data_IF_677886974697
#
_entry.id   IF_677886974697
#
_cell.length_a   1.000
_cell.length_b   1.000
_cell.length_c   1.000
_cell.angle_alpha   90.00
_cell.angle_beta   90.00
_cell.angle_gamma   90.00
#
_symmetry.space_group_name_H-M   'P 1'
#
loop_
_entity.id
_entity.type
_entity.pdbx_description
1 polymer ?
#
# COMPACT_ATOMS: atom_id res chain seq x y z
N UNK A 1 -14.48 40.09 -22.27
CA UNK A 1 -14.12 39.01 -21.25
C UNK A 1 -14.64 37.46 -21.77
N UNK A 2 -13.57 36.65 -21.97
CA UNK A 2 -13.60 35.50 -22.36
C UNK A 2 -14.35 34.72 -21.25
N UNK A 3 -14.98 34.18 -21.38
CA UNK A 3 -15.90 32.89 -20.83
C UNK A 3 -14.89 32.11 -20.01
N UNK A 4 -14.26 31.62 -19.16
CA UNK A 4 -13.76 30.75 -18.51
C UNK A 4 -14.46 29.15 -19.06
N UNK A 5 -14.13 28.39 -19.66
CA UNK A 5 -14.92 27.50 -19.97
C UNK A 5 -15.33 26.13 -19.00
N UNK A 6 -15.85 25.90 -18.44
CA UNK A 6 -16.32 25.08 -17.18
C UNK A 6 -16.09 23.48 -17.60
N UNK A 7 -15.06 23.19 -17.23
CA UNK A 7 -15.17 21.09 -17.70
C UNK A 7 -15.64 20.88 -16.63
N UNK A 8 -16.79 19.56 -17.22
CA UNK A 8 -17.52 19.22 -16.37
C UNK A 8 -17.24 17.66 -16.16
N UNK A 9 -16.75 17.35 -15.43
CA UNK A 9 -16.42 15.82 -14.90
C UNK A 9 -17.49 14.99 -13.68
N UNK A 10 -18.21 14.11 -14.29
CA UNK A 10 -18.98 13.30 -14.07
C UNK A 10 -18.24 11.67 -12.85
N UNK A 11 -18.69 11.26 -11.83
CA UNK A 11 -17.94 9.79 -11.70
C UNK A 11 -19.12 9.24 -10.68
N UNK A 12 -18.48 8.04 -10.47
CA UNK A 12 -19.18 7.73 -9.47
C UNK A 12 -18.90 7.45 -7.91
N UNK A 13 -17.28 7.44 -8.02
CA UNK A 13 -16.77 7.85 -6.92
C UNK A 13 -15.20 8.43 -6.90
N UNK A 14 -15.19 9.64 -5.94
CA UNK A 14 -13.93 10.50 -6.14
C UNK A 14 -12.88 9.97 -4.50
N UNK A 15 -11.84 9.55 -4.76
CA UNK A 15 -11.37 9.47 -3.98
C UNK A 15 -10.27 10.46 -3.44
N UNK A 16 -10.17 10.48 -2.10
CA UNK A 16 -8.91 11.68 -1.47
C UNK A 16 -7.81 10.98 -1.05
N UNK A 17 -6.67 11.34 -1.57
CA UNK A 17 -5.24 11.20 -1.20
C UNK A 17 -4.72 9.52 -1.72
N UNK A 18 -3.78 10.29 -2.46
CA UNK A 18 -2.94 9.86 -3.45
C UNK A 18 -1.93 8.56 -3.04
N UNK A 19 -2.01 7.88 -1.73
CA UNK A 19 -1.15 6.87 -1.28
C UNK A 19 -1.27 6.10 -1.68
N UNK A 20 -0.86 5.00 -0.94
CA UNK A 20 -0.89 3.25 -1.62
C UNK A 20 -2.16 3.15 -1.42
N UNK A 21 -3.02 3.25 -0.39
CA UNK A 21 -4.47 2.81 -0.32
C UNK A 21 -5.48 3.80 -1.42
N UNK A 22 -5.56 5.05 -1.71
CA UNK A 22 -5.82 5.87 -2.29
C UNK A 22 -5.49 5.01 -4.08
N UNK A 23 -4.77 4.85 -3.87
CA UNK A 23 -4.17 4.32 -5.67
C UNK A 23 -4.32 3.23 -5.80
N UNK A 24 -4.69 1.76 -4.89
CA UNK A 24 -4.61 0.55 -4.94
C UNK A 24 -6.21 0.97 -5.00
N UNK A 25 -7.25 1.32 -4.31
CA UNK A 25 -8.76 1.31 -4.35
C UNK A 25 -8.83 1.78 -5.95
N UNK A 26 -8.41 2.81 -6.36
CA UNK A 26 -8.33 3.47 -8.06
C UNK A 26 -8.00 2.36 -9.24
N UNK A 27 -7.27 1.38 -8.58
CA UNK A 27 -7.32 0.56 -9.77
C UNK A 27 -8.34 -0.77 -9.48
N UNK A 28 -8.53 -0.90 -8.15
CA UNK A 28 -9.52 -1.67 -7.64
C UNK A 28 -11.14 -1.40 -8.44
N UNK A 29 -11.34 -0.47 -8.16
CA UNK A 29 -12.52 0.05 -8.81
C UNK A 29 -12.63 0.65 -9.83
N UNK A 30 -12.16 0.87 -10.89
CA UNK A 30 -11.64 0.73 -12.19
C UNK A 30 -11.62 -0.54 -12.98
N UNK A 31 -11.15 -1.34 -12.31
CA UNK A 31 -11.35 -2.54 -12.99
C UNK A 31 -12.29 -3.31 -12.87
N UNK A 32 -13.11 -3.35 -12.02
CA UNK A 32 -14.53 -3.24 -11.48
C UNK A 32 -15.60 -2.74 -12.72
N UNK A 33 -14.94 -1.65 -13.40
CA UNK A 33 -15.70 -0.91 -14.39
C UNK A 33 -16.47 0.61 -13.21
N UNK A 34 -16.15 0.72 -12.25
CA UNK A 34 -16.75 2.27 -11.94
C UNK A 34 -15.68 3.58 -12.87
N UNK A 35 -16.52 4.51 -12.43
CA UNK A 35 -15.86 5.88 -13.13
C UNK A 35 -15.18 6.14 -11.71
N UNK A 36 -13.95 5.73 -11.67
CA UNK A 36 -13.88 7.02 -10.53
C UNK A 36 -12.83 7.75 -11.10
N UNK A 37 -12.19 8.97 -9.97
CA UNK A 37 -11.29 9.94 -10.16
C UNK A 37 -10.63 10.10 -8.57
N UNK A 38 -9.40 10.44 -9.03
CA UNK A 38 -8.81 10.35 -7.51
C UNK A 38 -7.79 11.51 -7.59
N UNK A 39 -7.94 12.35 -6.02
CA UNK A 39 -7.70 13.59 -5.71
C UNK A 39 -6.13 13.65 -4.89
N UNK A 40 -5.10 13.97 -5.10
CA UNK A 40 -4.09 14.34 -4.02
C UNK A 40 -3.65 15.79 -4.13
N UNK A 41 -3.33 15.77 -3.02
CA UNK A 41 -2.94 17.73 -2.81
C UNK A 41 -1.48 17.96 -3.07
N UNK A 42 -0.35 16.72 -3.12
CA UNK A 42 1.15 17.16 -2.65
C UNK A 42 1.57 16.05 -3.93
N UNK A 43 2.45 15.01 -3.12
CA UNK A 43 2.91 13.82 -4.08
C UNK A 43 2.57 12.49 -3.87
N UNK A 44 2.05 12.22 -4.92
CA UNK A 44 1.63 10.62 -5.08
C UNK A 44 2.68 9.59 -4.05
N UNK A 45 2.12 9.24 -3.10
CA UNK A 45 2.76 7.98 -2.43
C UNK A 45 3.32 8.99 -1.20
N UNK A 46 3.17 10.40 -1.00
CA UNK A 46 4.39 11.35 -0.51
C UNK A 46 4.58 11.43 0.98
N UNK A 47 3.68 10.97 1.47
CA UNK A 47 3.50 10.69 2.85
C UNK A 47 3.89 9.23 3.51
N UNK A 48 3.49 8.45 4.04
CA UNK A 48 3.63 6.92 4.78
C UNK A 48 3.81 6.16 3.94
N UNK A 49 3.30 6.37 2.51
CA UNK A 49 3.74 5.13 1.58
C UNK A 49 5.58 5.25 1.18
N UNK A 50 5.73 6.28 0.84
CA UNK A 50 7.34 6.01 0.21
C UNK A 50 8.52 6.26 1.86
N UNK A 51 7.57 6.56 2.87
CA UNK A 51 8.49 6.14 3.90
C UNK A 51 8.58 4.83 4.73
N UNK A 52 7.85 3.98 3.97
CA UNK A 52 8.00 2.61 4.47
C UNK A 52 8.95 1.53 3.92
N UNK A 53 8.90 0.82 4.69
CA UNK A 53 10.22 -0.10 4.19
C UNK A 53 9.48 -1.01 3.23
N UNK A 54 8.73 -0.93 2.57
CA UNK A 54 8.43 -1.88 1.31
C UNK A 54 8.02 -3.32 1.73
N UNK A 55 8.00 -3.63 3.25
CA UNK A 55 8.12 -5.21 3.64
C UNK A 55 6.72 -5.10 3.30
N UNK A 56 5.93 -6.59 2.58
CA UNK A 56 4.80 -7.15 2.76
C UNK A 56 5.03 -8.92 3.29
N UNK A 57 4.26 -8.28 4.83
CA UNK A 57 4.42 -8.54 5.75
C UNK A 57 3.20 -10.43 6.02
N UNK A 58 3.72 -11.76 5.77
CA UNK A 58 3.01 -12.50 6.27
C UNK A 58 2.20 -13.27 7.39
N UNK A 59 2.21 -11.73 8.44
CA UNK A 59 1.51 -11.30 9.81
C UNK A 59 2.42 -12.09 10.81
N UNK A 60 3.71 -12.38 10.77
CA UNK A 60 4.44 -13.00 12.11
C UNK A 60 4.55 -12.22 13.16
N UNK A 61 4.00 -10.62 13.03
CA UNK A 61 4.61 -9.62 14.09
C UNK A 61 2.81 -9.97 15.14
N UNK A 62 1.73 -9.77 14.33
CA UNK A 62 1.03 -10.68 15.38
C UNK A 62 1.17 -11.96 15.81
N UNK A 63 1.59 -12.94 15.56
CA UNK A 63 1.45 -14.48 16.16
C UNK A 63 2.74 -14.36 17.41
N UNK A 64 3.07 -13.30 17.42
CA UNK A 64 4.18 -13.05 18.85
C UNK A 64 3.77 -13.15 19.86
N UNK A 65 2.30 -12.34 19.93
CA UNK A 65 1.72 -12.07 20.87
C UNK A 65 0.45 -13.00 21.44
N UNK A 66 0.80 -14.06 20.52
CA UNK A 66 -0.08 -15.26 20.72
C UNK A 66 -1.36 -15.56 20.87
N UNK A 67 -2.32 -14.25 19.72
CA UNK A 67 -3.46 -14.35 19.81
C UNK A 67 -3.77 -14.51 17.77
N UNK A 68 -4.34 -15.72 17.51
CA UNK A 68 -4.63 -15.57 16.39
C UNK A 68 -6.23 -15.34 16.39
N UNK A 69 -5.95 -14.01 15.62
CA UNK A 69 -7.39 -13.60 15.70
C UNK A 69 -7.89 -13.26 13.93
N UNK A 70 -9.09 -13.32 13.44
CA UNK A 70 -8.98 -13.87 11.99
C UNK A 70 -8.52 -12.67 10.72
N UNK A 71 -7.56 -11.67 12.03
CA UNK A 71 -7.05 -10.60 11.23
C UNK A 71 -5.40 -10.78 10.95
N UNK A 72 -5.26 -11.48 11.70
CA UNK A 72 -3.82 -12.32 11.09
C UNK A 72 -3.84 -13.68 10.05
N UNK A 73 -4.88 -14.05 10.23
CA UNK A 73 -5.12 -15.21 9.34
C UNK A 73 -5.32 -14.38 7.54
N UNK A 74 -5.99 -13.21 7.76
CA UNK A 74 -5.80 -12.54 6.67
C UNK A 74 -4.74 -11.89 6.13
N UNK A 75 -3.78 -11.55 6.95
CA UNK A 75 -2.54 -11.10 6.58
C UNK A 75 -1.45 -12.16 6.59
N UNK A 76 -1.89 -13.47 6.54
CA UNK A 76 -0.72 -14.39 6.43
C UNK A 76 -0.71 -14.73 4.85
N UNK A 77 -2.08 -14.22 4.19
CA UNK A 77 -1.62 -14.35 2.88
C UNK A 77 -1.53 -13.34 1.80
N UNK A 78 -1.32 -12.15 2.52
CA UNK A 78 -0.66 -11.02 1.88
C UNK A 78 0.59 -11.28 1.05
N UNK A 79 1.47 -12.10 1.47
CA UNK A 79 2.57 -11.92 0.39
C UNK A 79 2.58 -13.03 -1.02
N UNK A 80 1.68 -13.90 -1.04
CA UNK A 80 0.77 -14.60 -1.89
C UNK A 80 -0.04 -13.85 -2.69
N UNK A 81 -1.05 -12.83 -2.65
CA UNK A 81 -1.60 -11.81 -3.09
C UNK A 81 -0.97 -11.06 -3.70
N UNK A 82 -0.27 -10.52 -2.89
CA UNK A 82 0.66 -9.15 -3.62
C UNK A 82 1.68 -10.15 -4.16
N UNK A 83 2.44 -10.65 -4.68
CA UNK A 83 2.84 -12.08 -5.91
C UNK A 83 1.62 -11.87 -6.86
N UNK A 84 0.30 -12.72 -6.82
CA UNK A 84 -0.22 -12.32 -7.69
C UNK A 84 -0.51 -11.38 -8.82
N UNK A 85 -0.63 -9.94 -7.92
CA UNK A 85 -0.05 -8.80 -8.05
C UNK A 85 1.02 -8.48 -9.25
N UNK A 86 1.72 -9.17 -8.71
CA UNK A 86 3.50 -8.44 -9.61
C UNK A 86 3.40 -9.82 -10.71
N UNK A 87 2.62 -10.57 -10.35
CA UNK A 87 2.62 -10.99 -11.73
C UNK A 87 1.28 -11.14 -12.93
N UNK A 88 0.83 -10.18 -12.53
CA UNK A 88 -0.16 -9.12 -13.34
C UNK A 88 -1.68 -10.28 -13.21
N UNK A 89 -1.63 -11.36 -12.23
CA UNK A 89 -2.86 -12.02 -11.93
C UNK A 89 -3.81 -11.65 -10.79
N UNK A 90 -3.30 -10.83 -10.44
CA UNK A 90 -3.87 -10.34 -8.94
C UNK A 90 -5.24 -9.31 -9.61
N UNK A 91 -5.79 -8.58 -8.43
CA UNK A 91 -6.85 -7.87 -8.49
C UNK A 91 -6.41 -6.12 -8.91
N UNK A 92 -4.93 -6.37 -8.68
CA UNK A 92 -4.72 -4.94 -9.29
C UNK A 92 -2.99 -4.92 -10.04
N UNK A 93 -3.07 -4.64 -11.39
CA UNK A 93 -1.51 -5.41 -12.44
C UNK A 93 -0.99 -4.28 -11.50
N UNK A 94 0.47 -5.12 -11.06
CA UNK A 94 1.65 -4.52 -10.17
C UNK A 94 3.01 -5.47 -11.59
N UNK A 95 2.77 -5.61 -12.82
CA UNK A 95 3.40 -6.52 -13.32
C UNK A 95 4.53 -5.30 -13.84
N UNK A 96 6.09 -5.15 -13.55
CA UNK A 96 6.98 -4.41 -13.83
C UNK A 96 6.98 -3.58 -12.35
N UNK A 97 6.77 -3.79 -11.74
CA UNK A 97 6.79 -3.02 -10.18
C UNK A 97 8.09 -3.45 -9.20
N UNK A 98 9.28 -3.24 -8.99
CA UNK A 98 10.33 -3.62 -8.44
C UNK A 98 10.38 -4.09 -7.62
N UNK A 99 11.14 -5.62 -7.44
CA UNK A 99 10.90 -6.00 -6.16
C UNK A 99 12.12 -6.30 -5.26
N UNK A 100 12.52 -5.67 -4.56
CA UNK A 100 14.37 -5.85 -4.00
C UNK A 100 14.40 -7.31 -3.55
N UNK A 101 14.08 -7.61 -2.84
CA UNK A 101 14.33 -9.30 -2.13
C UNK A 101 13.01 -10.24 -2.09
N UNK A 102 12.92 -10.87 -1.80
CA UNK A 102 12.14 -12.37 -1.88
C UNK A 102 12.27 -12.47 -0.03
N UNK A 103 12.89 -12.50 0.59
CA UNK A 103 13.22 -12.22 2.07
C UNK A 103 13.74 -11.07 2.59
N UNK A 104 13.50 -11.44 3.82
CA UNK A 104 14.47 -10.64 4.96
C UNK A 104 14.91 -11.16 6.17
N UNK A 105 15.67 -10.99 6.82
CA UNK A 105 16.26 -12.10 8.47
C UNK A 105 15.67 -11.10 8.93
N UNK A 106 15.38 -11.97 9.89
CA UNK A 106 15.40 -11.67 11.16
C UNK A 106 16.55 -12.09 12.26
N UNK A 107 16.60 -11.58 13.57
CA UNK A 107 17.53 -12.42 14.28
C UNK A 107 17.35 -12.23 15.80
N UNK A 108 17.93 -13.23 16.66
CA UNK A 108 18.01 -12.99 17.99
C UNK A 108 18.86 -13.43 18.67
N UNK A 109 19.23 -12.43 20.19
CA UNK A 109 20.19 -13.01 20.91
C UNK A 109 19.69 -14.67 21.53
N UNK A 110 20.96 -15.27 21.84
CA UNK A 110 20.71 -15.83 23.16
C UNK A 110 19.55 -16.17 23.70
N UNK A 111 19.15 -14.94 24.41
CA UNK A 111 18.45 -14.51 25.60
C UNK A 111 16.85 -14.63 25.59
N UNK A 112 16.83 -14.69 23.71
CA UNK A 112 15.32 -14.42 23.17
C UNK A 112 14.68 -16.01 22.68
N UNK A 113 15.74 -16.97 23.18
CA UNK A 113 15.60 -18.25 22.16
C UNK A 113 14.02 -19.10 22.50
N UNK A 114 13.73 -18.98 23.82
CA UNK A 114 12.51 -19.72 24.94
C UNK A 114 11.48 -19.60 23.56
N UNK A 115 11.21 -17.94 23.56
CA UNK A 115 9.98 -17.69 23.14
C UNK A 115 10.08 -17.55 21.86
N UNK A 116 11.23 -17.43 21.21
CA UNK A 116 10.91 -17.76 19.67
C UNK A 116 10.97 -19.13 19.63
N UNK A 117 11.10 -20.63 20.08
CA UNK A 117 11.10 -21.67 19.84
C UNK A 117 9.52 -21.97 19.66
N UNK A 118 8.76 -21.59 20.93
CA UNK A 118 7.39 -21.28 20.66
C UNK A 118 6.46 -21.33 20.06
N UNK A 119 7.10 -20.25 19.41
CA UNK A 119 6.09 -19.19 18.37
C UNK A 119 7.02 -19.82 16.44
N UNK A 120 7.83 -20.30 16.77
CA UNK A 120 8.73 -21.00 15.23
C UNK A 120 8.02 -22.41 15.36
N UNK A 121 7.32 -22.75 16.19
CA UNK A 121 6.36 -24.26 16.27
C UNK A 121 5.11 -23.98 16.27
N UNK A 122 4.81 -22.69 16.23
CA UNK A 122 2.81 -22.38 15.21
C UNK A 122 2.68 -22.98 14.37
N UNK A 123 1.66 -23.22 13.29
CA UNK A 123 1.26 -23.61 12.47
C UNK A 123 1.43 -22.04 11.31
N UNK A 124 1.42 -21.46 11.72
CA UNK A 124 0.75 -20.22 11.00
C UNK A 124 2.41 -19.64 10.36
N UNK A 125 3.42 -20.41 10.73
CA UNK A 125 4.42 -19.67 10.65
C UNK A 125 5.48 -21.03 9.72
N UNK A 126 4.95 -22.07 9.72
CA UNK A 126 5.60 -23.37 9.42
C UNK A 126 6.06 -23.38 7.65
N UNK A 127 7.04 -23.27 6.99
CA UNK A 127 7.28 -23.13 5.91
C UNK A 127 7.61 -21.94 5.46
N UNK A 128 7.27 -21.08 6.40
CA UNK A 128 7.74 -19.76 5.64
C UNK A 128 8.98 -18.84 6.17
N UNK A 129 9.80 -19.83 7.19
CA UNK A 129 10.72 -19.15 8.24
C UNK A 129 11.19 -20.50 8.41
N UNK A 130 12.77 -20.15 7.46
CA UNK A 130 14.32 -20.68 7.55
C UNK A 130 15.22 -20.62 8.74
N UNK A 131 15.62 -21.34 9.30
CA UNK A 131 17.40 -21.33 10.42
C UNK A 131 18.17 -21.16 9.33
N UNK A 132 19.12 -20.04 9.67
CA UNK A 132 20.08 -20.04 8.75
C UNK A 132 21.06 -20.68 8.95
N UNK A 133 21.95 -21.67 8.32
CA UNK A 133 23.28 -22.08 8.81
C UNK A 133 24.45 -21.26 9.01
N UNK A 134 25.24 -22.02 9.66
CA UNK A 134 26.54 -21.19 10.05
C UNK A 134 27.19 -21.07 8.30
N UNK A 135 27.66 -21.39 7.95
CA UNK A 135 28.22 -21.28 6.37
C UNK A 135 26.93 -20.38 5.40
N UNK A 136 25.63 -20.56 5.26
CA UNK A 136 24.92 -19.29 4.69
C UNK A 136 24.50 -17.65 5.34
N UNK A 137 25.03 -17.46 6.88
CA UNK A 137 24.78 -16.41 7.30
C UNK A 137 25.27 -15.24 6.51
N UNK A 138 24.56 -14.36 6.39
CA UNK A 138 25.11 -12.64 5.81
C UNK A 138 26.42 -12.75 6.46
N UNK A 139 27.27 -11.91 5.27
CA UNK A 139 28.54 -11.43 6.41
C UNK A 139 28.41 -10.66 7.23
N UNK A 140 27.19 -9.29 7.55
CA UNK A 140 26.98 -8.87 8.59
C UNK A 140 26.69 -9.46 9.76
N UNK A 141 26.38 -10.84 10.02
CA UNK A 141 26.12 -12.10 10.99
C UNK A 141 27.30 -13.09 11.34
N UNK A 142 28.45 -12.42 10.31
CA UNK A 142 29.80 -13.57 10.95
C UNK A 142 30.82 -13.14 11.46
N UNK A 143 30.36 -11.91 12.15
CA UNK A 143 31.02 -11.66 13.35
C UNK A 143 30.94 -12.18 14.84
N UNK A 144 32.28 -12.31 15.06
CA UNK A 144 32.36 -13.43 16.18
C UNK A 144 31.84 -12.69 17.39
N UNK A 145 31.61 -11.55 17.78
CA UNK A 145 30.62 -11.09 18.75
C UNK A 145 29.15 -11.44 18.27
N UNK A 146 28.86 -11.87 17.31
CA UNK A 146 27.73 -12.46 16.98
C UNK A 146 27.25 -13.40 17.79
N UNK A 147 26.48 -13.84 18.77
CA UNK A 147 25.96 -15.09 19.18
C UNK A 147 24.59 -15.29 19.64
N UNK A 148 23.96 -14.83 18.30
CA UNK A 148 22.75 -14.84 17.87
C UNK A 148 22.17 -16.00 16.80
N UNK A 149 20.89 -16.16 16.94
CA UNK A 149 20.56 -17.03 15.75
C UNK A 149 19.29 -16.56 14.62
N UNK A 150 19.73 -16.37 13.42
CA UNK A 150 19.44 -15.81 12.29
C UNK A 150 18.41 -16.58 11.14
N UNK A 151 17.17 -16.19 11.07
CA UNK A 151 16.06 -16.69 10.30
C UNK A 151 16.05 -15.76 9.19
N UNK A 152 15.68 -16.68 8.08
CA UNK A 152 15.30 -15.82 6.74
C UNK A 152 13.35 -16.61 6.57
N UNK A 153 13.30 -15.32 6.25
CA UNK A 153 11.65 -15.11 6.51
C UNK A 153 11.32 -15.09 4.67
N UNK A 154 10.55 -15.37 4.51
CA UNK A 154 10.00 -15.64 3.24
C UNK A 154 8.80 -14.65 2.51
N UNK A 155 9.17 -13.51 3.12
CA UNK A 155 8.43 -12.45 2.77
C UNK A 155 8.90 -11.54 1.75
N UNK A 156 8.48 -10.66 0.81
CA UNK A 156 8.86 -10.12 -0.15
C UNK A 156 9.00 -8.70 0.15
N UNK A 157 10.25 -7.63 -0.13
CA UNK A 157 10.41 -6.43 -0.12
C UNK A 157 10.25 -5.91 -1.47
N UNK A 158 9.49 -4.66 -1.65
CA UNK A 158 8.89 -3.86 -2.72
C UNK A 158 10.19 -2.51 -2.58
N UNK A 159 10.05 -2.19 -4.04
CA UNK A 159 10.66 -0.68 -4.14
C UNK A 159 9.39 0.20 -4.33
N UNK A 160 8.91 0.60 -3.22
CA UNK A 160 8.39 1.58 -2.82
C UNK A 160 7.62 2.49 -3.91
N UNK A 161 8.68 3.59 -4.57
CA UNK A 161 8.46 4.20 -5.83
C UNK A 161 7.88 3.84 -6.51
N UNK A 162 8.57 2.14 -6.95
CA UNK A 162 7.86 1.42 -8.49
C UNK A 162 6.94 1.09 -8.45
N UNK A 163 6.36 0.73 -7.04
CA UNK A 163 4.96 0.09 -6.65
C UNK A 163 3.59 1.47 -6.95
N UNK A 164 4.22 2.73 -6.30
CA UNK A 164 3.53 4.18 -6.41
C UNK A 164 3.41 4.25 -8.36
N UNK A 165 4.20 4.64 -8.36
CA UNK A 165 4.39 4.88 -10.12
C UNK A 165 3.33 3.85 -11.00
N UNK A 166 3.86 2.26 -10.90
CA UNK A 166 2.77 1.34 -11.83
C UNK A 166 1.88 1.44 -11.31
N UNK A 167 0.89 1.74 -10.07
CA UNK A 167 -0.37 2.30 -9.67
C UNK A 167 -1.22 3.35 -10.64
N UNK A 168 0.08 4.29 -10.36
CA UNK A 168 -0.83 5.25 -10.74
C UNK A 168 -0.40 5.29 -12.36
N UNK A 169 0.78 5.10 -12.83
CA UNK A 169 0.25 4.82 -14.65
C UNK A 169 -0.71 3.95 -15.37
N UNK A 170 -1.63 3.37 -14.63
CA UNK A 170 -2.39 2.75 -14.62
C UNK A 170 -3.24 3.58 -15.43
N UNK A 171 -3.85 4.60 -14.54
CA UNK A 171 -5.34 5.22 -14.63
C UNK A 171 -4.69 6.67 -14.06
N UNK A 172 -3.61 7.12 -15.17
CA UNK A 172 -3.07 8.76 -14.84
C UNK A 172 -4.20 9.64 -15.49
N UNK A 173 -4.84 9.28 -16.27
CA UNK A 173 -6.14 10.20 -16.48
C UNK A 173 -7.09 10.20 -15.65
N UNK A 174 -7.03 9.60 -14.51
CA UNK A 174 -8.09 9.96 -13.41
C UNK A 174 -7.64 10.13 -12.23
N UNK A 175 -6.21 10.77 -12.38
CA UNK A 175 -5.50 11.38 -10.96
C UNK A 175 -5.15 13.01 -11.74
N UNK A 176 -6.19 13.24 -10.37
CA UNK A 176 -6.21 15.14 -10.52
C UNK A 176 -5.04 15.57 -8.97
N UNK A 177 -4.44 16.47 -9.08
CA UNK A 177 -3.48 17.58 -8.60
C UNK A 177 -4.03 18.11 -8.04
N UNK A 178 -4.60 18.95 -6.78
CA UNK A 178 -5.57 20.00 -6.80
C UNK A 178 -5.05 20.66 -5.38
N UNK A 179 -4.96 22.13 -5.09
CA UNK A 179 -4.57 22.56 -3.82
C UNK A 179 -6.16 22.80 -3.19
N UNK A 180 -6.14 22.15 -2.12
CA UNK A 180 -7.33 22.38 -1.44
C UNK A 180 -7.91 23.55 -0.69
N UNK A 181 -6.49 24.50 -0.74
CA UNK A 181 -6.69 25.93 -0.49
C UNK A 181 -7.58 27.05 -1.54
N UNK A 182 -7.68 26.46 -2.70
CA UNK A 182 -8.55 26.50 -3.71
C UNK A 182 -9.40 26.17 -4.76
N UNK A 183 -9.84 25.01 -3.60
CA UNK A 183 -11.04 24.07 -3.95
C UNK A 183 -12.11 23.84 -3.02
N UNK A 184 -13.19 24.26 -3.90
CA UNK A 184 -14.77 24.22 -3.22
C UNK A 184 -15.31 22.85 -3.18
N UNK A 185 -16.25 22.63 -2.40
CA UNK A 185 -16.68 21.20 -2.48
C UNK A 185 -17.87 21.70 -1.82
N UNK A 186 -19.04 20.74 -1.97
CA UNK A 186 -20.63 21.09 -1.99
C UNK A 186 -21.45 19.87 -1.90
N UNK A 187 -22.56 19.69 -0.98
CA UNK A 187 -23.01 18.30 -1.46
C UNK A 187 -24.80 18.61 -1.67
N UNK A 188 -25.65 18.30 -2.06
CA UNK A 188 -27.01 18.94 -2.75
C UNK A 188 -27.83 18.03 -2.04
N UNK A 189 -28.96 17.87 -2.29
CA UNK A 189 -30.01 17.37 -1.13
C UNK A 189 -29.57 15.81 -1.62
N UNK A 190 -29.76 15.66 -2.66
CA UNK A 190 -29.16 14.46 -3.36
C UNK A 190 -28.32 13.37 -3.04
N UNK A 191 -27.13 14.04 -1.77
CA UNK A 191 -26.34 13.49 -1.37
C UNK A 191 -24.94 13.34 -2.39
N UNK A 192 -25.04 14.30 -3.50
CA UNK A 192 -23.82 14.35 -4.56
C UNK A 192 -23.37 15.41 -4.12
N UNK A 193 -21.74 15.00 -4.38
CA UNK A 193 -20.74 15.93 -3.96
C UNK A 193 -20.25 16.66 -5.33
N UNK A 194 -20.08 17.69 -5.41
CA UNK A 194 -19.38 18.54 -6.00
C UNK A 194 -18.31 18.93 -5.81
N UNK A 195 -17.31 19.28 -6.71
CA UNK A 195 -16.17 19.50 -6.42
C UNK A 195 -15.38 20.40 -7.42
N UNK A 196 -15.11 21.54 -7.03
CA UNK A 196 -14.87 22.87 -8.16
C UNK A 196 -13.01 22.93 -7.44
N UNK A 197 -12.24 22.77 -8.50
CA UNK A 197 -11.09 22.99 -8.39
C UNK A 197 -10.49 23.55 -10.42
N UNK A 198 -9.06 23.90 -9.84
CA UNK A 198 -8.71 24.33 -11.06
C UNK A 198 -7.37 23.40 -11.46
N UNK A 199 -7.57 22.95 -12.58
CA UNK A 199 -6.52 22.68 -13.61
C UNK A 199 -5.88 23.23 -14.95
N UNK A 200 -4.41 23.42 -14.83
CA UNK A 200 -3.69 24.31 -16.28
C UNK A 200 -4.93 25.32 -16.71
N UNK A 201 -5.10 26.31 -15.98
CA UNK A 201 -6.09 27.63 -15.86
C UNK A 201 -7.23 27.17 -16.68
N UNK A 202 -8.06 26.22 -16.58
CA UNK A 202 -9.45 25.90 -16.43
C UNK A 202 -10.01 25.32 -15.43
N UNK A 203 -11.00 25.96 -15.18
CA UNK A 203 -12.11 25.77 -14.06
C UNK A 203 -12.78 23.54 -14.71
N UNK A 204 -12.33 23.27 -13.48
CA UNK A 204 -13.30 21.51 -13.18
C UNK A 204 -14.46 21.96 -12.36
N UNK A 205 -15.35 21.04 -12.55
CA UNK A 205 -16.46 21.07 -11.55
C UNK A 205 -16.80 18.99 -11.68
N UNK A 206 -16.23 18.91 -10.76
CA UNK A 206 -16.39 17.53 -10.24
C UNK A 206 -18.01 16.78 -9.84
N UNK A 207 -18.51 15.77 -10.14
CA UNK A 207 -20.08 15.38 -9.86
C UNK A 207 -19.76 14.19 -9.29
N UNK A 208 -19.87 13.55 -7.94
CA UNK A 208 -19.37 12.38 -7.56
C UNK A 208 -20.73 11.73 -6.76
N UNK A 209 -20.89 10.61 -7.24
CA UNK A 209 -22.30 10.05 -5.89
C UNK A 209 -21.44 9.64 -4.12
N UNK A 210 -20.48 9.08 -4.51
CA UNK A 210 -19.61 9.48 -3.25
C UNK A 210 -18.39 9.56 -2.90
N UNK A 211 -17.94 10.02 -2.19
CA UNK A 211 -16.29 10.17 -1.60
C UNK A 211 -16.19 9.69 -0.83
N UNK A 212 -14.88 8.68 -1.07
CA UNK A 212 -13.94 8.10 -0.24
C UNK A 212 -12.99 9.09 0.39
N UNK A 213 -12.75 9.23 1.54
CA UNK A 213 -11.46 10.50 2.10
C UNK A 213 -10.58 9.00 2.84
N UNK A 214 -9.28 9.13 2.49
CA UNK A 214 -8.67 7.86 3.17
C UNK A 214 -7.23 9.24 4.10
N UNK A 215 -7.79 10.46 4.60
CA UNK A 215 -7.02 11.31 5.07
C UNK A 215 -6.91 10.89 6.97
N UNK A 216 -6.24 10.48 6.85
CA UNK A 216 -6.05 10.42 8.76
C UNK A 216 -5.90 11.50 8.72
N UNK A 217 -6.52 12.27 9.75
CA UNK A 217 -6.24 13.58 10.36
C UNK A 217 -5.10 13.65 11.00
N UNK A 218 -3.94 14.39 11.06
CA UNK A 218 -3.28 14.66 12.27
C UNK A 218 -4.70 15.88 12.67
N UNK A 219 -4.67 15.62 14.30
CA UNK A 219 -5.04 16.16 15.31
C UNK A 219 -3.84 17.37 15.19
#
# INVERSE_FOLDING_TARGET
MSSIEQEKIVCDIAIIGGGIAGLWLLNRLANKGFNVILFEKNALGGDQTVASQGMIHGGMKYTLNGVLTGASEAISEMPSYWQKCIDGKGEVDLKGAKKLSDHFYMWSSKSILSKMTAFLASKAIRGRINKVGEDALPNIFKDDQFKGNVYKLLDMVLDVPSVVEKLAKNYSNRIFMIDWRKTSWQKDANKKAFLNFNENKKKICTICRAVHTHCRGRK
#
